data_IF_364469699669
#
_entry.id   IF_364469699669
#
_cell.length_a   1.000
_cell.length_b   1.000
_cell.length_c   1.000
_cell.angle_alpha   90.00
_cell.angle_beta   90.00
_cell.angle_gamma   90.00
#
_symmetry.space_group_name_H-M   'P 1'
#
loop_
_entity.id
_entity.type
_entity.pdbx_description
1 polymer ?
#
# COMPACT_ATOMS: atom_id res chain seq x y z
N UNK A 1 6.64 -4.24 10.84
CA UNK A 1 5.51 -3.35 11.33
C UNK A 1 5.52 -3.43 13.02
N UNK A 2 4.87 -4.63 13.78
CA UNK A 2 4.28 -5.34 14.83
C UNK A 2 6.09 -4.41 16.15
N UNK A 3 6.97 -4.74 15.74
CA UNK A 3 8.36 -4.48 16.16
C UNK A 3 8.40 -2.83 16.52
N UNK A 4 7.84 -2.21 15.52
CA UNK A 4 7.92 -0.88 15.46
C UNK A 4 6.50 0.07 16.36
N UNK A 5 5.69 -0.63 16.45
CA UNK A 5 4.28 -0.17 16.70
C UNK A 5 4.49 -0.16 18.39
N UNK A 6 5.38 -1.45 18.74
CA UNK A 6 5.63 -1.63 20.08
C UNK A 6 6.67 -0.54 20.48
N UNK A 7 7.65 -0.68 20.01
CA UNK A 7 8.45 0.37 20.27
C UNK A 7 7.52 1.90 20.47
N UNK A 8 7.16 2.25 19.55
CA UNK A 8 6.36 3.62 19.59
C UNK A 8 5.70 3.82 20.75
N UNK A 9 5.09 2.19 21.22
CA UNK A 9 3.89 2.84 22.08
C UNK A 9 5.04 2.35 23.84
N UNK A 10 5.61 2.09 23.44
CA UNK A 10 6.71 2.21 24.52
C UNK A 10 7.26 3.71 24.98
N UNK A 11 7.27 4.12 23.74
CA UNK A 11 8.38 5.55 23.80
C UNK A 11 7.24 6.61 24.25
N UNK A 12 6.31 6.62 23.61
CA UNK A 12 5.58 7.24 23.11
C UNK A 12 5.77 8.92 22.71
N UNK A 13 7.23 8.83 21.94
CA UNK A 13 7.32 10.22 21.04
C UNK A 13 7.59 9.45 19.87
N UNK A 14 7.44 8.69 19.28
CA UNK A 14 7.55 7.95 17.89
C UNK A 14 6.21 8.03 17.05
N UNK A 15 6.61 8.74 15.85
CA UNK A 15 5.81 8.25 14.92
C UNK A 15 6.23 7.20 13.76
N UNK A 16 4.79 6.41 13.35
CA UNK A 16 5.51 4.99 13.13
C UNK A 16 4.33 5.44 11.87
N UNK A 17 4.70 5.06 10.34
CA UNK A 17 3.92 5.52 9.39
C UNK A 17 4.32 4.51 8.56
N UNK A 18 3.35 3.84 8.11
CA UNK A 18 3.51 2.31 7.03
C UNK A 18 2.66 2.87 5.75
N UNK A 19 3.28 2.81 4.71
CA UNK A 19 2.65 2.94 3.14
C UNK A 19 3.62 1.96 2.15
N UNK A 20 3.56 2.19 1.07
CA UNK A 20 4.03 1.82 -0.12
C UNK A 20 4.39 3.21 -1.14
N UNK A 21 5.82 3.09 -1.61
CA UNK A 21 6.11 4.28 -2.90
C UNK A 21 5.59 4.07 -3.82
N UNK A 22 4.45 2.96 -4.58
CA UNK A 22 3.72 2.88 -5.49
C UNK A 22 3.06 1.82 -5.32
N UNK A 23 1.95 1.80 -6.30
CA UNK A 23 1.30 0.31 -6.45
C UNK A 23 1.81 -0.84 -7.63
N UNK A 24 1.31 -1.59 -7.78
CA UNK A 24 1.40 -2.38 -8.65
C UNK A 24 -0.27 -3.07 -9.07
N UNK A 25 -0.68 -2.74 -10.22
CA UNK A 25 -2.12 -2.95 -10.30
C UNK A 25 -2.27 -4.82 -10.74
N UNK A 26 -2.85 -5.22 -9.60
CA UNK A 26 -3.79 -6.74 -9.73
C UNK A 26 -4.86 -6.22 -9.51
N UNK A 27 -5.67 -7.14 -10.80
CA UNK A 27 -7.33 -7.18 -10.83
C UNK A 27 -7.98 -8.75 -10.28
N UNK A 28 -9.15 -8.98 -9.77
CA UNK A 28 -9.60 -10.18 -10.15
C UNK A 28 -10.49 -9.82 -11.23
N UNK A 29 -10.87 -11.18 -11.93
CA UNK A 29 -11.48 -11.26 -13.51
C UNK A 29 -12.11 -12.04 -13.71
N UNK A 30 -12.87 -12.53 -14.20
CA UNK A 30 -13.73 -14.36 -14.77
C UNK A 30 -12.56 -14.91 -15.32
N UNK A 31 -12.92 -16.21 -14.71
CA UNK A 31 -12.14 -17.19 -15.05
C UNK A 31 -11.73 -16.97 -16.90
N UNK A 32 -12.66 -16.93 -17.72
CA UNK A 32 -12.25 -17.18 -18.91
C UNK A 32 -12.11 -15.41 -19.21
N UNK A 33 -11.40 -14.38 -18.82
CA UNK A 33 -11.44 -13.53 -19.67
C UNK A 33 -9.79 -13.65 -19.85
N UNK A 34 -9.15 -13.00 -20.82
CA UNK A 34 -8.26 -12.54 -21.49
C UNK A 34 -7.54 -11.11 -20.37
N UNK A 35 -6.37 -10.98 -19.94
CA UNK A 35 -6.19 -9.58 -19.57
C UNK A 35 -4.69 -9.67 -20.30
N UNK A 36 -4.07 -8.42 -20.89
CA UNK A 36 -2.70 -8.17 -20.87
C UNK A 36 -1.52 -8.50 -19.41
N UNK A 37 -0.74 -9.33 -19.98
CA UNK A 37 0.33 -9.53 -18.94
C UNK A 37 0.15 -11.19 -18.04
N UNK A 38 0.77 -10.84 -17.11
CA UNK A 38 0.39 -12.50 -16.17
C UNK A 38 -0.87 -12.75 -15.62
N UNK A 39 -1.38 -14.06 -15.68
CA UNK A 39 -2.54 -14.34 -15.06
C UNK A 39 -2.50 -15.72 -13.72
N UNK A 40 -2.87 -15.15 -12.79
CA UNK A 40 -2.92 -16.34 -12.14
C UNK A 40 -3.88 -17.10 -11.62
N UNK A 41 -4.25 -18.26 -11.66
CA UNK A 41 -5.52 -19.02 -10.69
C UNK A 41 -5.02 -19.02 -9.69
N UNK A 42 -6.00 -19.15 -8.41
CA UNK A 42 -5.76 -19.03 -7.02
C UNK A 42 -6.99 -20.05 -6.15
N UNK A 43 -6.52 -20.74 -5.78
CA UNK A 43 -8.02 -21.60 -4.79
C UNK A 43 -8.61 -20.99 -3.45
N UNK A 44 -9.65 -20.62 -3.74
CA UNK A 44 -9.56 -19.75 -2.88
C UNK A 44 -10.39 -20.88 -1.24
N UNK A 45 -10.32 -20.37 -0.04
CA UNK A 45 -10.81 -20.99 1.22
C UNK A 45 -11.64 -21.95 0.80
N UNK A 46 -13.09 -21.33 0.41
CA UNK A 46 -13.85 -22.11 0.00
C UNK A 46 -14.13 -22.98 -1.10
N UNK A 47 -12.66 -23.34 -1.89
CA UNK A 47 -12.94 -24.46 -2.87
C UNK A 47 -12.94 -23.46 -4.13
N UNK A 48 -13.13 -22.69 -3.82
CA UNK A 48 -13.71 -21.96 -5.55
C UNK A 48 -12.37 -21.60 -6.48
N UNK A 49 -12.31 -20.88 -7.63
CA UNK A 49 -11.51 -20.70 -8.61
C UNK A 49 -11.45 -19.05 -8.42
N UNK A 50 -10.63 -18.45 -8.21
CA UNK A 50 -10.26 -16.94 -8.44
C UNK A 50 -9.25 -16.56 -9.32
N UNK A 51 -9.24 -16.05 -10.43
CA UNK A 51 -8.54 -15.72 -11.21
C UNK A 51 -7.94 -13.92 -11.25
N UNK A 52 -6.93 -13.88 -11.14
CA UNK A 52 -5.93 -12.79 -10.47
C UNK A 52 -5.21 -12.19 -11.42
N UNK A 53 -5.63 -11.38 -12.24
CA UNK A 53 -4.14 -10.51 -13.58
C UNK A 53 -3.68 -9.21 -13.14
N UNK A 54 -2.03 -9.45 -13.45
CA UNK A 54 -1.61 -8.61 -12.89
C UNK A 54 -0.75 -7.64 -14.05
N UNK A 55 -2.08 -7.65 -15.08
CA UNK A 55 -1.77 -7.06 -16.28
C UNK A 55 -2.39 -5.71 -16.49
N UNK A 56 -0.65 -5.10 -16.41
CA UNK A 56 -0.84 -2.99 -16.86
C UNK A 56 0.42 -3.76 -17.93
N UNK A 57 0.98 -4.80 -18.27
CA UNK A 57 2.05 -4.86 -19.42
C UNK A 57 1.91 -6.10 -19.76
N UNK A 58 2.43 -6.15 -21.27
CA UNK A 58 2.49 -7.83 -21.96
C UNK A 58 4.41 -8.18 -21.85
N UNK A 59 4.94 -7.18 -21.23
CA UNK A 59 6.36 -7.38 -21.18
C UNK A 59 6.76 -8.45 -19.63
N UNK A 60 7.25 -8.84 -19.81
CA UNK A 60 8.39 -9.67 -18.69
C UNK A 60 8.21 -9.02 -17.31
N UNK A 61 8.03 -7.94 -17.39
CA UNK A 61 7.77 -7.03 -15.65
C UNK A 61 6.54 -6.40 -16.02
N UNK A 62 6.03 -5.86 -14.85
CA UNK A 62 4.72 -5.56 -14.59
C UNK A 62 5.30 -3.77 -14.06
N UNK A 63 4.59 -3.02 -14.88
CA UNK A 63 5.12 -1.61 -14.70
C UNK A 63 4.28 -1.20 -13.07
N UNK A 64 4.52 0.59 -12.73
CA UNK A 64 4.18 1.04 -11.68
C UNK A 64 2.55 1.48 -11.96
N UNK A 65 1.79 1.52 -11.46
CA UNK A 65 0.65 2.23 -11.33
C UNK A 65 0.24 3.20 -10.17
N UNK A 66 -0.44 4.27 -10.82
CA UNK A 66 -0.86 5.33 -10.19
C UNK A 66 -2.02 4.64 -9.22
N UNK A 67 -2.27 3.97 -9.06
CA UNK A 67 -3.68 3.36 -7.68
C UNK A 67 -3.47 4.03 -6.94
N UNK A 68 -4.50 4.12 -6.03
CA UNK A 68 -4.51 4.63 -4.16
C UNK A 68 -3.49 3.73 -3.23
N UNK A 69 -2.94 3.58 -2.77
CA UNK A 69 -2.06 2.70 -1.37
C UNK A 69 -3.08 3.27 -0.38
N UNK A 70 -3.15 1.95 0.58
CA UNK A 70 -3.30 2.18 2.25
C UNK A 70 -1.99 2.83 2.61
N UNK A 71 -2.24 4.05 3.63
CA UNK A 71 -1.76 4.51 4.73
C UNK A 71 -1.98 4.46 5.67
N UNK A 72 -1.06 3.82 6.96
CA UNK A 72 -1.26 3.58 8.36
C UNK A 72 -0.34 4.63 9.40
N UNK A 73 -0.88 5.11 9.99
CA UNK A 73 0.11 5.61 11.13
C UNK A 73 -0.45 6.03 12.95
N UNK A 74 0.85 5.79 13.47
CA UNK A 74 0.73 6.00 14.67
C UNK A 74 1.49 6.81 15.71
N UNK A 75 1.28 7.33 16.76
CA UNK A 75 1.88 8.22 17.49
C UNK A 75 1.56 9.31 17.05
N UNK A 76 2.82 10.89 17.54
CA UNK A 76 2.67 11.95 17.19
C UNK A 76 2.11 12.08 16.23
N UNK A 77 0.84 13.32 15.74
CA UNK A 77 0.57 13.53 14.51
C UNK A 77 0.42 12.70 13.26
N UNK A 78 0.05 11.38 13.92
CA UNK A 78 -0.35 10.58 12.97
C UNK A 78 -1.47 10.69 12.20
N UNK A 79 -2.54 11.96 12.98
CA UNK A 79 -3.51 12.20 12.31
C UNK A 79 -3.69 13.29 11.58
N UNK A 80 -2.51 13.75 10.84
CA UNK A 80 -2.15 14.05 9.65
C UNK A 80 -2.25 13.56 8.30
N UNK A 81 -2.06 12.16 8.45
CA UNK A 81 -2.24 11.11 7.27
C UNK A 81 -3.73 10.23 6.92
N UNK A 82 -4.64 11.06 7.84
CA UNK A 82 -6.09 10.61 7.56
C UNK A 82 -6.79 11.32 6.38
N UNK A 83 -7.46 10.52 5.65
CA UNK A 83 -8.28 10.74 4.45
C UNK A 83 -7.67 10.52 3.44
N UNK A 84 -7.68 11.15 1.95
CA UNK A 84 -6.89 11.26 0.64
C UNK A 84 -5.91 11.77 0.87
N UNK A 85 -4.37 11.71 0.38
CA UNK A 85 -3.40 12.42 0.95
C UNK A 85 -2.25 12.25 -0.23
N UNK A 86 -1.82 13.49 -0.77
CA UNK A 86 -1.10 13.43 -1.42
C UNK A 86 0.03 12.64 -0.94
N UNK A 87 0.91 11.46 -1.39
CA UNK A 87 2.37 11.54 -1.27
C UNK A 87 3.52 12.46 -1.13
N UNK A 88 3.32 13.52 -1.62
CA UNK A 88 4.55 14.81 -1.12
C UNK A 88 4.20 15.40 -0.06
N UNK A 89 2.74 15.22 0.71
CA UNK A 89 2.45 15.65 1.87
C UNK A 89 3.07 14.79 3.22
N UNK A 90 3.45 13.54 2.70
CA UNK A 90 4.17 13.06 3.93
C UNK A 90 5.56 13.75 4.12
N UNK A 91 6.03 14.86 3.35
CA UNK A 91 7.52 15.64 3.66
C UNK A 91 6.98 16.68 5.10
N UNK A 92 5.86 16.96 4.52
CA UNK A 92 5.37 18.08 5.60
C UNK A 92 5.03 17.60 6.81
N UNK A 93 4.43 16.22 6.73
CA UNK A 93 3.83 15.43 7.86
C UNK A 93 5.69 14.87 8.88
N UNK A 94 6.14 14.44 8.24
CA UNK A 94 7.36 13.99 9.13
C UNK A 94 8.79 15.76 9.58
N UNK A 95 8.40 16.40 8.79
CA UNK A 95 8.97 17.93 8.91
C UNK A 95 8.68 18.25 10.30
N UNK A 96 7.26 18.32 10.19
CA UNK A 96 6.12 18.76 11.42
C UNK A 96 6.55 17.50 12.85
N UNK A 97 6.60 16.65 13.12
CA UNK A 97 6.82 15.66 13.49
C UNK A 97 8.32 15.86 14.28
N UNK A 98 9.40 16.36 13.84
CA UNK A 98 10.56 16.20 13.85
C UNK A 98 10.81 17.70 13.89
N UNK A 99 9.80 18.52 14.52
CA UNK A 99 10.21 19.83 14.49
C UNK A 99 11.28 20.71 13.54
N UNK A 100 11.32 19.96 12.71
CA UNK A 100 12.42 20.79 11.59
C UNK A 100 11.77 21.78 10.69
N UNK A 101 12.46 23.21 10.48
CA UNK A 101 12.33 24.63 10.41
C UNK A 101 12.30 24.40 8.65
#
# INVERSE_FOLDING_TARGET
>A
VQKALEFARKDGNTLVIVTADHAHASQIIPADSKAPGLTQALNTHDGAVMVMSYGNSEEESMEHTGTQLRIAAYGPHAANVVGLTDQTDLFTTMKAALSLK
#
